data_IF_933700590543
#
_entry.id   IF_933700590543
#
_cell.length_a   1.000
_cell.length_b   1.000
_cell.length_c   1.000
_cell.angle_alpha   90.00
_cell.angle_beta   90.00
_cell.angle_gamma   90.00
#
_symmetry.space_group_name_H-M   'P 1'
#
loop_
_entity.id
_entity.type
_entity.pdbx_description
1 polymer ?
#
# COMPACT_ATOMS: atom_id res chain seq x y z
N UNK A 1 -6.89 9.61 35.42
CA UNK A 1 -5.72 10.55 34.85
C UNK A 1 -4.41 10.42 35.22
N UNK A 2 -4.36 10.64 36.47
CA UNK A 2 -2.94 10.71 37.07
C UNK A 2 -2.33 9.24 36.78
N UNK A 3 -2.97 7.88 37.01
CA UNK A 3 -2.37 6.80 36.65
C UNK A 3 -2.18 6.89 35.54
N UNK A 4 -3.07 6.76 34.35
CA UNK A 4 -2.83 6.68 32.83
C UNK A 4 -1.64 7.37 32.17
N UNK A 5 -1.05 8.63 32.95
CA UNK A 5 0.16 9.60 32.76
C UNK A 5 1.30 8.60 33.31
N UNK A 6 1.09 8.45 34.81
CA UNK A 6 2.19 7.63 35.15
C UNK A 6 2.61 5.98 34.71
N UNK A 7 1.43 5.73 34.30
CA UNK A 7 1.39 4.16 32.93
C UNK A 7 2.13 4.53 31.70
N UNK A 8 2.24 5.80 31.51
CA UNK A 8 2.40 6.04 29.89
C UNK A 8 4.23 6.95 30.36
N UNK A 9 4.31 7.93 31.35
CA UNK A 9 5.73 7.85 31.41
C UNK A 9 6.11 6.52 31.76
N UNK A 10 5.75 5.55 32.64
CA UNK A 10 6.72 4.24 33.17
C UNK A 10 6.84 3.33 31.86
N UNK A 11 5.91 3.20 30.98
CA UNK A 11 6.40 2.28 29.56
C UNK A 11 7.13 3.39 28.67
N UNK A 12 7.40 4.60 28.84
CA UNK A 12 7.98 5.47 27.34
C UNK A 12 9.41 5.01 28.37
N UNK A 13 9.73 5.53 29.61
CA UNK A 13 10.91 5.10 30.06
C UNK A 13 11.71 3.75 30.29
N UNK A 14 10.77 2.48 30.47
CA UNK A 14 11.05 1.43 29.71
C UNK A 14 11.70 1.43 28.34
N UNK A 15 10.68 2.11 27.48
CA UNK A 15 11.11 2.07 25.68
C UNK A 15 12.27 2.45 25.59
N UNK A 16 12.56 3.53 26.48
CA UNK A 16 14.15 4.43 26.02
C UNK A 16 14.81 3.67 26.51
N UNK A 17 14.74 2.93 27.79
CA UNK A 17 16.07 2.56 28.76
C UNK A 17 16.76 1.50 28.03
N UNK A 18 15.35 0.27 27.15
CA UNK A 18 15.85 -0.80 26.88
C UNK A 18 16.20 -0.98 25.32
N UNK A 19 15.72 0.20 24.71
CA UNK A 19 15.64 0.38 22.98
C UNK A 19 16.53 -0.03 22.71
N UNK A 20 17.97 -0.36 23.29
CA UNK A 20 18.97 -1.50 22.40
C UNK A 20 18.14 -2.71 22.41
N UNK A 21 18.28 -3.26 23.68
CA UNK A 21 17.62 -4.47 23.85
C UNK A 21 16.59 -4.68 22.89
N UNK A 22 15.35 -3.94 22.75
CA UNK A 22 14.00 -3.87 22.23
C UNK A 22 14.53 -4.19 20.60
N UNK A 23 15.87 -3.53 20.21
CA UNK A 23 16.11 -3.49 18.44
C UNK A 23 16.41 -4.99 18.30
N UNK A 24 17.74 -5.35 18.86
CA UNK A 24 18.23 -6.54 18.98
C UNK A 24 17.00 -7.66 19.20
N UNK A 25 15.94 -7.42 20.10
CA UNK A 25 15.38 -8.88 20.01
C UNK A 25 14.08 -8.37 18.55
N UNK A 26 14.04 -7.15 18.27
CA UNK A 26 13.30 -7.13 16.82
C UNK A 26 13.90 -7.86 15.92
N UNK A 27 15.48 -7.18 15.82
CA UNK A 27 16.02 -7.86 14.28
C UNK A 27 16.26 -9.50 14.75
N UNK A 28 16.39 -10.12 15.39
CA UNK A 28 16.14 -11.58 15.70
C UNK A 28 15.06 -11.57 15.43
N UNK A 29 13.85 -11.25 15.65
CA UNK A 29 12.40 -11.78 15.45
C UNK A 29 12.37 -11.34 14.61
N UNK A 30 13.14 -10.74 13.15
CA UNK A 30 12.73 -10.28 11.76
C UNK A 30 13.96 -11.00 10.61
N UNK A 31 14.74 -12.21 12.05
CA UNK A 31 15.93 -12.68 11.39
C UNK A 31 15.32 -14.11 10.76
N UNK A 32 13.90 -14.31 11.13
CA UNK A 32 13.59 -15.77 11.26
C UNK A 32 13.12 -15.93 9.92
N UNK A 33 13.53 -16.75 9.00
CA UNK A 33 12.92 -16.79 7.63
C UNK A 33 11.55 -17.12 7.27
N UNK A 34 10.57 -16.20 7.15
CA UNK A 34 9.23 -15.74 7.05
C UNK A 34 8.66 -14.65 7.38
N UNK A 35 9.50 -14.31 8.95
CA UNK A 35 8.88 -13.15 9.82
C UNK A 35 8.64 -11.85 8.85
N UNK A 36 9.49 -11.56 8.23
CA UNK A 36 9.59 -10.28 7.49
C UNK A 36 8.56 -10.27 6.70
N UNK A 37 7.83 -11.57 6.10
CA UNK A 37 6.35 -11.72 5.54
C UNK A 37 5.21 -11.62 6.19
N UNK A 38 5.10 -12.79 7.52
CA UNK A 38 4.04 -12.72 8.54
C UNK A 38 3.89 -11.79 9.16
N UNK A 39 5.00 -11.08 9.56
CA UNK A 39 4.89 -10.11 10.67
C UNK A 39 3.93 -8.52 10.18
N UNK A 40 4.65 -8.07 8.85
CA UNK A 40 3.39 -7.42 8.53
C UNK A 40 2.03 -7.61 8.24
N UNK A 41 2.06 -9.09 7.11
CA UNK A 41 0.45 -9.55 7.01
C UNK A 41 -0.28 -9.19 8.45
N UNK A 42 0.42 -9.69 9.41
CA UNK A 42 -0.01 -10.13 10.31
C UNK A 42 -1.06 -8.59 11.00
N UNK A 43 0.11 -7.89 11.06
CA UNK A 43 0.06 -6.06 11.33
C UNK A 43 -1.32 -5.73 10.64
N UNK A 44 -1.13 -5.95 9.05
CA UNK A 44 -1.88 -5.15 8.32
C UNK A 44 -3.07 -5.97 8.85
N UNK A 45 -3.66 -6.97 9.06
CA UNK A 45 -4.73 -7.76 8.91
C UNK A 45 -5.11 -7.23 10.37
N UNK A 46 -4.70 -6.34 11.33
CA UNK A 46 -5.03 -6.67 12.86
C UNK A 46 -5.42 -5.01 12.32
N UNK A 47 -4.65 -4.11 12.04
CA UNK A 47 -5.17 -2.70 11.39
C UNK A 47 -6.40 -2.52 10.92
N UNK A 48 -6.64 -4.33 9.81
CA UNK A 48 -8.19 -3.99 9.26
C UNK A 48 -9.06 -4.23 9.95
N UNK A 49 -8.80 -4.98 11.04
CA UNK A 49 -9.82 -5.61 12.13
C UNK A 49 -10.08 -4.36 13.11
N UNK A 50 -9.04 -3.69 13.39
CA UNK A 50 -9.18 -2.91 14.58
C UNK A 50 -10.03 -1.33 13.66
N UNK A 51 -9.34 -0.87 12.48
CA UNK A 51 -9.56 0.36 11.70
C UNK A 51 -10.54 -0.12 10.69
N UNK A 52 -11.23 -1.05 11.32
CA UNK A 52 -12.32 -1.58 10.01
C UNK A 52 -13.26 0.01 8.83
N UNK A 53 -13.82 0.64 9.70
CA UNK A 53 -14.49 1.78 9.32
C UNK A 53 -13.51 2.21 8.47
N UNK A 54 -12.36 2.83 9.16
CA UNK A 54 -11.71 3.89 8.12
C UNK A 54 -10.95 3.37 7.07
N UNK A 55 -10.18 1.74 6.82
CA UNK A 55 -10.19 0.93 6.07
C UNK A 55 -11.29 0.58 5.08
N UNK A 56 -12.53 0.68 5.41
CA UNK A 56 -13.71 0.78 4.70
C UNK A 56 -13.72 2.03 3.61
N UNK A 57 -13.90 3.25 4.46
CA UNK A 57 -13.70 4.77 3.50
C UNK A 57 -12.88 4.78 2.93
N UNK A 58 -11.34 4.36 3.18
CA UNK A 58 -10.13 4.25 2.07
C UNK A 58 -10.53 3.45 0.96
N UNK A 59 -11.04 2.53 0.73
CA UNK A 59 -11.37 1.61 -0.22
C UNK A 59 -12.68 2.57 -1.16
N UNK A 60 -13.47 2.67 -0.50
CA UNK A 60 -14.33 3.50 -1.24
C UNK A 60 -14.15 4.76 -1.61
N UNK A 61 -13.42 5.69 -1.14
CA UNK A 61 -13.14 6.62 -1.72
C UNK A 61 -11.75 6.68 -2.76
N UNK A 62 -11.06 5.45 -2.85
CA UNK A 62 -9.98 5.15 -3.56
C UNK A 62 -10.55 4.53 -4.98
N UNK A 63 -11.78 3.87 -4.78
CA UNK A 63 -12.80 3.51 -5.94
C UNK A 63 -13.60 4.58 -6.40
N UNK A 64 -14.24 5.30 -5.64
CA UNK A 64 -14.95 6.70 -6.32
C UNK A 64 -13.89 7.00 -7.09
N UNK A 65 -12.79 7.59 -6.86
CA UNK A 65 -11.90 8.35 -7.45
C UNK A 65 -11.10 8.02 -9.09
N UNK A 66 -11.01 6.58 -8.46
CA UNK A 66 -11.20 6.08 -9.91
C UNK A 66 -11.82 5.97 -10.85
N UNK A 67 -13.11 5.21 -10.34
CA UNK A 67 -14.14 5.97 -11.62
C UNK A 67 -14.67 7.08 -11.77
N UNK A 68 -14.23 8.06 -11.23
CA UNK A 68 -14.73 9.33 -11.59
C UNK A 68 -13.23 10.08 -12.77
N UNK A 69 -12.55 9.09 -12.59
CA UNK A 69 -11.37 9.34 -13.49
C UNK A 69 -11.61 8.81 -14.54
N UNK A 70 -11.76 7.51 -14.40
CA UNK A 70 -12.93 6.38 -15.38
C UNK A 70 -13.78 7.14 -16.52
N UNK A 71 -14.70 7.71 -15.71
CA UNK A 71 -15.99 8.57 -16.20
C UNK A 71 -15.64 9.92 -17.34
N UNK A 72 -14.33 10.96 -16.49
CA UNK A 72 -14.11 11.84 -17.37
C UNK A 72 -13.24 11.21 -18.46
N UNK A 73 -12.07 10.24 -18.46
CA UNK A 73 -11.54 9.82 -19.78
C UNK A 73 -12.26 9.39 -20.91
N UNK A 74 -13.73 8.59 -20.36
CA UNK A 74 -14.45 7.91 -21.64
C UNK A 74 -15.65 9.23 -22.04
N UNK A 75 -15.91 10.46 -21.31
CA UNK A 75 -16.00 11.26 -21.91
C UNK A 75 -15.58 12.07 -22.67
N UNK A 76 -14.20 11.69 -23.13
CA UNK A 76 -13.24 12.51 -23.87
C UNK A 76 -13.41 11.90 -25.12
N UNK A 77 -13.67 10.16 -25.04
CA UNK A 77 -13.87 9.72 -26.15
C UNK A 77 -14.48 9.86 -27.02
N UNK A 78 -14.46 10.18 -28.71
CA UNK A 78 -15.59 10.08 -29.64
C UNK A 78 -15.93 8.73 -30.01
N UNK A 79 -15.82 7.72 -29.31
CA UNK A 79 -16.64 6.87 -29.49
C UNK A 79 -17.38 5.63 -28.40
N UNK A 80 -18.46 5.74 -28.13
CA UNK A 80 -19.42 5.57 -26.84
C UNK A 80 -19.48 4.27 -27.06
N UNK A 81 -19.54 2.88 -27.79
CA UNK A 81 -20.04 2.42 -27.34
C UNK A 81 -19.01 1.04 -26.75
N UNK A 82 -17.43 1.57 -27.26
CA UNK A 82 -16.19 0.60 -26.99
C UNK A 82 -15.34 1.57 -25.87
N UNK A 83 -15.53 2.86 -25.57
CA UNK A 83 -14.90 3.94 -25.22
C UNK A 83 -14.60 3.02 -23.47
N UNK A 84 -15.67 2.90 -23.23
CA UNK A 84 -15.77 2.09 -21.28
C UNK A 84 -14.68 0.79 -21.51
N UNK A 85 -14.58 -0.26 -22.30
CA UNK A 85 -13.47 -1.07 -22.40
C UNK A 85 -12.20 -0.69 -22.53
N UNK A 86 -11.62 -0.13 -23.43
CA UNK A 86 -10.75 1.10 -23.70
C UNK A 86 -9.70 2.08 -22.63
N UNK A 87 -10.73 2.38 -22.39
CA UNK A 87 -10.13 3.24 -21.46
C UNK A 87 -9.91 2.22 -19.96
N UNK A 88 -10.70 1.40 -20.00
CA UNK A 88 -10.36 0.69 -18.36
C UNK A 88 -9.19 -0.27 -19.10
N UNK A 89 -9.15 -0.80 -20.12
CA UNK A 89 -7.24 -1.70 -20.55
C UNK A 89 -6.22 -0.63 -19.64
N UNK A 90 -6.76 0.50 -20.61
CA UNK A 90 -5.53 1.50 -20.92
C UNK A 90 -5.20 2.37 -19.18
N UNK A 91 -6.54 2.52 -18.22
CA UNK A 91 -6.24 2.96 -16.93
C UNK A 91 -5.62 1.91 -15.89
N UNK A 92 -5.79 0.40 -16.19
CA UNK A 92 -5.41 -0.15 -15.45
C UNK A 92 -4.01 -0.44 -15.48
N UNK A 93 -3.76 -0.55 -16.65
CA UNK A 93 -2.11 -0.74 -17.51
C UNK A 93 -1.15 0.56 -16.93
N UNK A 94 -1.90 1.61 -17.39
CA UNK A 94 -1.26 2.70 -17.04
C UNK A 94 -1.04 2.78 -14.89
N UNK A 95 -2.07 2.49 -14.33
CA UNK A 95 -1.75 2.41 -12.79
C UNK A 95 -1.20 1.60 -12.48
N UNK A 96 -0.97 0.44 -13.41
CA UNK A 96 0.13 -0.47 -12.82
C UNK A 96 1.40 -0.38 -13.38
N UNK A 97 1.64 -0.16 -14.47
CA UNK A 97 3.25 0.22 -14.98
C UNK A 97 3.77 1.53 -14.74
N UNK A 98 3.42 2.93 -14.51
CA UNK A 98 3.85 4.09 -14.53
C UNK A 98 4.42 4.12 -13.06
N UNK A 99 3.79 4.24 -12.20
CA UNK A 99 4.24 4.13 -10.41
C UNK A 99 5.49 3.25 -10.72
N UNK A 100 5.74 2.04 -11.21
CA UNK A 100 7.08 1.03 -11.03
C UNK A 100 7.72 1.79 -11.71
N UNK A 101 7.58 2.20 -13.24
CA UNK A 101 8.69 3.01 -13.90
C UNK A 101 9.12 4.28 -12.81
N UNK A 102 8.04 5.12 -12.59
CA UNK A 102 8.58 6.27 -11.74
C UNK A 102 9.75 6.02 -10.46
N UNK A 103 9.10 4.53 -9.49
CA UNK A 103 10.23 4.03 -8.55
C UNK A 103 11.25 3.67 -9.50
N UNK A 104 11.64 2.86 -10.74
CA UNK A 104 12.43 2.35 -10.96
C UNK A 104 13.47 3.84 -11.49
N UNK A 105 12.99 4.73 -12.23
CA UNK A 105 13.55 5.98 -12.23
C UNK A 105 14.43 6.32 -11.55
N UNK A 106 13.08 6.71 -10.19
CA UNK A 106 14.14 7.52 -8.74
C UNK A 106 15.08 6.71 -8.16
N UNK A 107 14.89 4.88 -8.17
CA UNK A 107 16.33 4.30 -7.93
C UNK A 107 16.87 4.23 -8.85
N UNK A 108 17.40 4.56 -9.98
CA UNK A 108 18.22 4.41 -10.66
C UNK A 108 19.25 5.71 -10.65
N UNK A 109 18.13 7.15 -10.48
CA UNK A 109 18.98 7.80 -9.78
C UNK A 109 19.82 8.20 -9.10
N UNK A 110 19.30 7.16 -7.71
CA UNK A 110 19.38 7.43 -6.50
C UNK A 110 21.02 6.58 -6.26
N UNK A 111 20.68 5.51 -6.89
CA UNK A 111 21.81 4.33 -6.06
C UNK A 111 21.77 3.63 -7.27
N UNK A 112 21.97 4.06 -8.79
CA UNK A 112 22.45 3.52 -10.01
C UNK A 112 22.38 2.21 -10.37
N UNK A 113 21.48 1.63 -9.65
CA UNK A 113 21.03 0.20 -9.81
C UNK A 113 19.18 0.04 -10.17
N UNK A 114 18.63 -0.49 -11.23
CA UNK A 114 17.52 -0.73 -11.27
C UNK A 114 16.99 -1.32 -10.15
N UNK A 115 15.22 -1.10 -9.72
CA UNK A 115 14.85 -1.88 -9.05
C UNK A 115 14.49 -2.95 -8.63
N UNK A 116 14.70 -3.86 -7.79
CA UNK A 116 15.04 -5.30 -7.85
C UNK A 116 14.11 -6.21 -8.08
N UNK A 117 12.65 -5.69 -8.02
CA UNK A 117 11.16 -6.48 -8.68
C UNK A 117 10.33 -5.23 -9.40
N UNK A 118 10.18 -5.28 -10.26
CA UNK A 118 9.55 -3.94 -10.53
C UNK A 118 8.36 -5.07 -11.35
N UNK A 119 8.21 -6.12 -12.05
CA UNK A 119 6.86 -7.26 -12.30
C UNK A 119 6.22 -7.30 -11.18
N UNK A 120 7.15 -7.62 -9.93
CA UNK A 120 5.86 -8.17 -9.05
C UNK A 120 5.33 -6.51 -8.55
N UNK A 121 5.84 -5.88 -8.04
CA UNK A 121 5.14 -4.60 -7.89
C UNK A 121 3.75 -4.25 -8.71
N UNK A 122 3.94 -4.09 -9.94
CA UNK A 122 3.66 -3.73 -10.83
C UNK A 122 2.33 -5.08 -11.18
N UNK A 123 2.40 -6.75 -10.67
CA UNK A 123 1.44 -7.15 -10.63
C UNK A 123 0.77 -7.46 -9.32
N UNK A 124 1.17 -6.61 -8.41
CA UNK A 124 0.54 -6.73 -7.10
C UNK A 124 -0.32 -4.91 -6.91
N UNK A 125 0.16 -3.77 -7.78
CA UNK A 125 -1.07 -2.83 -8.53
C UNK A 125 -1.88 -3.24 -8.97
N UNK A 126 -1.49 -4.02 -9.90
CA UNK A 126 -2.67 -4.73 -11.42
C UNK A 126 -3.60 -5.32 -10.54
N UNK A 127 -3.30 -6.15 -9.82
CA UNK A 127 -4.49 -7.28 -9.12
C UNK A 127 -5.12 -6.19 -8.23
N UNK A 128 -4.85 -5.15 -7.58
CA UNK A 128 -5.10 -3.84 -6.95
C UNK A 128 -6.68 -3.36 -7.58
N UNK A 129 -5.70 -2.99 -8.04
CA UNK A 129 -6.41 -1.68 -9.43
C UNK A 129 -7.42 -2.52 -10.29
N UNK A 130 -7.64 -3.75 -10.29
CA UNK A 130 -8.55 -4.76 -11.02
C UNK A 130 -9.48 -5.18 -9.75
N UNK A 131 -9.31 -5.38 -8.85
CA UNK A 131 -10.21 -5.22 -7.64
C UNK A 131 -11.59 -3.88 -7.43
N UNK A 132 -10.49 -2.79 -7.29
CA UNK A 132 -10.99 -1.85 -7.29
C UNK A 132 -11.83 -1.44 -8.41
N UNK A 133 -11.47 -1.74 -9.37
CA UNK A 133 -12.41 -0.79 -10.73
C UNK A 133 -13.31 -1.77 -11.19
N UNK A 134 -13.20 -3.44 -11.14
CA UNK A 134 -13.69 -4.06 -12.18
C UNK A 134 -15.26 -5.31 -11.14
N UNK A 135 -14.68 -5.37 -9.91
CA UNK A 135 -15.16 -6.39 -8.71
C UNK A 135 -16.20 -5.13 -8.10
N UNK A 136 -15.56 -4.25 -7.62
CA UNK A 136 -16.23 -3.00 -6.65
C UNK A 136 -17.03 -2.52 -7.11
#
# INVERSE_FOLDING_TARGET
MLLTLALVILFSAITVFFSEEFIKAFNNLFAIKGAKLLIPMFAASWLIYTYNFWFLWGIFYARELLHDVLNFLVRMMPFQKEAVSLVLVFMITVLSVVPVLILDVLSRRKNFKGYQHPYVASGLIWILSVFLLIIL
#
